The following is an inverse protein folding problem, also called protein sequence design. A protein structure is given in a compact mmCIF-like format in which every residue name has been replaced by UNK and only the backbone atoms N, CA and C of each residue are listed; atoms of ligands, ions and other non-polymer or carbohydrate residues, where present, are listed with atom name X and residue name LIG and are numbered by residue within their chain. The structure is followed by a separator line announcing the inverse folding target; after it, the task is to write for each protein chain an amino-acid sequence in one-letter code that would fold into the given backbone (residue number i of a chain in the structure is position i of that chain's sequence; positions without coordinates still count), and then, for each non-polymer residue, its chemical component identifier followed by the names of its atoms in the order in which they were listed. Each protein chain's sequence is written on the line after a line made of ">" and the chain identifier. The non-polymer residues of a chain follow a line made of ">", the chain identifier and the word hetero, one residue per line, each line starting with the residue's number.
data_IF_287755972200
#
_entry.id   IF_287755972200
#
_cell.length_a   1.000
_cell.length_b   1.000
_cell.length_c   1.000
_cell.angle_alpha   90.00
_cell.angle_beta   90.00
_cell.angle_gamma   90.00
#
_symmetry.space_group_name_H-M   'P 1'
#
loop_
_entity.id
_entity.type
_entity.pdbx_description
1 polymer ?
#
# COMPACT_ATOMS: atom_id res chain seq x y z
N UNK A 1 -28.25 47.41 3.50
CA UNK A 1 -27.13 47.43 2.36
C UNK A 1 -26.20 46.48 3.47
N UNK A 2 -25.14 45.54 2.98
CA UNK A 2 -23.99 45.38 4.25
C UNK A 2 -22.95 45.89 4.14
N UNK A 3 -22.44 46.07 5.94
CA UNK A 3 -21.34 46.88 6.13
C UNK A 3 -19.99 46.33 5.30
N UNK A 4 -19.33 47.16 5.41
CA UNK A 4 -18.06 46.87 5.04
C UNK A 4 -17.47 45.98 6.13
N UNK A 5 -17.48 45.53 7.48
CA UNK A 5 -17.38 44.95 8.45
C UNK A 5 -17.99 43.78 8.09
N UNK A 6 -19.48 43.26 7.74
CA UNK A 6 -19.92 42.33 7.44
C UNK A 6 -19.27 41.61 6.52
N UNK A 7 -18.77 42.09 4.77
CA UNK A 7 -18.21 41.83 3.86
C UNK A 7 -16.55 41.42 4.40
N UNK A 8 -15.64 41.97 5.36
CA UNK A 8 -14.92 41.50 6.03
C UNK A 8 -14.70 39.97 6.63
N UNK A 9 -15.85 40.09 7.60
CA UNK A 9 -16.03 38.48 8.37
C UNK A 9 -16.25 37.62 7.46
N UNK A 10 -16.58 38.08 6.43
CA UNK A 10 -17.14 36.61 5.13
C UNK A 10 -15.72 36.62 4.63
N UNK A 11 -14.77 37.45 4.17
CA UNK A 11 -13.51 37.18 3.47
C UNK A 11 -12.86 36.40 4.53
N UNK A 12 -12.72 36.67 6.03
CA UNK A 12 -12.10 35.85 6.86
C UNK A 12 -12.55 34.30 6.60
N UNK A 13 -14.04 34.54 7.09
CA UNK A 13 -14.48 33.51 6.75
C UNK A 13 -13.81 31.71 5.85
N UNK A 14 -13.89 32.86 4.62
CA UNK A 14 -13.79 32.41 3.33
C UNK A 14 -12.55 31.71 2.93
N UNK A 15 -11.53 32.53 3.29
CA UNK A 15 -10.04 32.77 3.74
C UNK A 15 -9.81 31.55 4.68
N UNK A 16 -10.46 31.17 5.75
CA UNK A 16 -10.22 29.80 6.70
C UNK A 16 -10.51 29.16 5.93
N UNK A 17 -11.45 29.18 5.34
CA UNK A 17 -12.16 27.23 4.37
C UNK A 17 -10.43 27.31 3.53
N UNK A 18 -10.45 28.09 2.86
CA UNK A 18 -9.12 27.61 2.24
C UNK A 18 -7.80 27.19 2.52
N UNK A 19 -7.72 28.28 3.42
CA UNK A 19 -6.60 27.33 4.21
C UNK A 19 -6.43 26.52 4.60
N UNK A 20 -7.72 25.65 5.43
CA UNK A 20 -8.04 24.52 6.25
C UNK A 20 -7.90 23.75 4.93
N UNK A 21 -8.31 23.82 3.63
CA UNK A 21 -8.06 23.08 2.56
C UNK A 21 -6.60 22.54 2.31
N UNK A 22 -5.88 23.41 1.92
CA UNK A 22 -4.28 23.66 1.69
C UNK A 22 -3.53 22.65 2.87
N UNK A 23 -3.84 23.11 3.95
CA UNK A 23 -3.54 22.21 5.16
C UNK A 23 -3.87 20.72 4.88
N UNK A 24 -4.70 20.32 4.77
CA UNK A 24 -5.79 19.01 4.61
C UNK A 24 -4.99 18.57 3.49
N UNK A 25 -4.50 19.50 2.25
CA UNK A 25 -3.97 18.41 0.91
C UNK A 25 -2.23 18.15 1.59
N UNK A 26 -1.67 18.97 2.20
CA UNK A 26 -0.68 18.74 2.56
C UNK A 26 -0.38 17.68 3.23
N UNK A 27 -1.11 17.65 4.83
CA UNK A 27 -1.07 16.49 5.38
C UNK A 27 -1.52 15.17 5.05
N UNK A 28 -2.10 14.89 4.08
CA UNK A 28 -2.05 14.02 3.05
C UNK A 28 -1.02 13.66 2.48
N UNK A 29 -0.73 14.40 1.85
CA UNK A 29 0.97 14.11 1.18
C UNK A 29 1.54 13.87 1.90
N UNK A 30 1.94 14.33 2.76
CA UNK A 30 3.05 13.58 4.35
C UNK A 30 2.39 12.48 4.46
N UNK A 31 1.73 12.05 4.59
CA UNK A 31 1.03 10.66 4.75
C UNK A 31 1.03 9.74 4.02
N UNK A 32 0.67 10.12 2.61
CA UNK A 32 1.05 9.57 1.46
C UNK A 32 2.29 8.97 1.09
N UNK A 33 3.08 9.74 1.06
CA UNK A 33 4.70 9.64 1.37
C UNK A 33 5.02 9.05 2.19
N UNK A 34 4.39 9.24 3.51
CA UNK A 34 5.29 8.18 4.53
C UNK A 34 5.21 7.00 3.93
N UNK A 35 4.43 6.12 3.59
CA UNK A 35 4.37 4.97 3.15
C UNK A 35 5.67 4.55 2.92
N UNK A 36 6.32 4.95 1.94
CA UNK A 36 7.65 4.80 1.33
C UNK A 36 8.41 4.55 2.39
N UNK A 37 8.60 3.12 2.76
CA UNK A 37 9.77 3.07 4.16
C UNK A 37 10.65 2.35 4.42
N UNK A 38 11.50 2.14 4.74
CA UNK A 38 13.05 0.73 5.11
C UNK A 38 12.82 1.22 6.06
N UNK A 39 12.49 -0.92 6.79
CA UNK A 39 12.15 -1.47 7.99
C UNK A 39 13.63 -2.33 7.52
N UNK A 40 14.76 -1.68 8.58
CA UNK A 40 16.18 -2.70 9.09
C UNK A 40 15.89 -3.38 10.42
N UNK A 41 16.16 -5.12 10.08
CA UNK A 41 15.80 -5.86 11.40
C UNK A 41 17.39 -6.22 11.61
N UNK A 42 18.07 -5.80 12.72
CA UNK A 42 19.53 -5.83 13.48
C UNK A 42 19.28 -6.56 14.48
N UNK A 43 19.87 -8.06 14.75
CA UNK A 43 20.10 -8.96 15.25
C UNK A 43 19.77 -8.73 16.73
N UNK A 44 18.64 -8.81 17.64
CA UNK A 44 18.86 -8.53 19.09
C UNK A 44 17.77 -6.79 19.54
N UNK A 45 18.08 -6.31 18.26
CA UNK A 45 17.03 -4.73 18.59
C UNK A 45 15.85 -4.62 18.25
N UNK A 46 14.86 -3.35 18.66
CA UNK A 46 13.60 -2.77 17.68
C UNK A 46 13.78 -2.75 16.58
N UNK A 47 13.45 -3.19 15.63
CA UNK A 47 13.51 -2.58 14.25
C UNK A 47 13.52 -0.76 13.65
N UNK A 48 15.15 -0.46 13.03
CA UNK A 48 14.93 0.77 12.57
C UNK A 48 14.19 1.25 11.22
N UNK A 49 12.75 1.86 12.01
CA UNK A 49 12.28 2.88 10.55
C UNK A 49 12.75 4.33 10.07
N UNK A 50 13.16 4.09 8.92
CA UNK A 50 13.31 4.89 7.87
C UNK A 50 12.49 5.31 7.20
N UNK A 51 11.85 6.83 7.63
CA UNK A 51 10.95 7.47 7.12
C UNK A 51 11.63 8.61 6.15
N UNK A 52 10.96 8.87 4.90
CA UNK A 52 11.33 9.89 3.76
C UNK A 52 10.95 11.29 4.61
N UNK A 53 11.93 12.16 4.63
CA UNK A 53 11.99 13.64 5.27
C UNK A 53 10.85 14.08 4.15
N UNK A 54 9.57 14.43 4.97
CA UNK A 54 8.29 15.22 4.42
C UNK A 54 7.67 16.37 5.39
N UNK A 55 8.14 15.92 6.97
CA UNK A 55 7.89 16.47 7.85
C UNK A 55 7.46 18.33 7.50
N UNK A 56 8.91 18.69 7.32
CA UNK A 56 8.90 20.28 7.28
C UNK A 56 8.99 20.52 5.59
N UNK A 57 8.42 19.83 4.72
CA UNK A 57 7.98 20.40 3.73
C UNK A 57 6.80 20.91 3.11
N UNK A 58 6.77 22.47 2.36
CA UNK A 58 5.81 22.89 2.04
C UNK A 58 4.87 22.24 1.26
N UNK A 59 3.61 22.41 0.91
CA UNK A 59 2.70 22.07 -0.11
C UNK A 59 3.18 21.64 -1.24
N UNK A 60 4.23 23.23 -2.37
CA UNK A 60 4.64 23.07 -3.13
C UNK A 60 6.09 21.90 -3.28
N UNK A 61 6.57 21.91 -2.04
CA UNK A 61 7.79 20.49 -2.13
C UNK A 61 7.01 19.22 -2.44
N UNK A 62 6.23 18.93 -1.02
CA UNK A 62 5.48 17.80 -1.38
C UNK A 62 5.20 17.47 -2.82
N UNK A 63 4.46 18.41 -3.59
CA UNK A 63 3.58 18.34 -5.04
C UNK A 63 4.81 18.00 -5.73
N UNK A 64 5.90 18.41 -5.99
CA UNK A 64 6.51 18.30 -6.75
C UNK A 64 7.35 16.50 -6.10
N UNK A 65 7.75 16.09 -5.42
CA UNK A 65 7.90 14.97 -4.72
C UNK A 65 7.35 13.58 -4.84
N UNK A 66 6.02 13.97 -4.88
CA UNK A 66 4.49 13.06 -4.91
C UNK A 66 4.28 13.00 -6.48
N UNK A 67 4.79 13.80 -7.36
CA UNK A 67 4.39 13.53 -8.38
C UNK A 67 6.03 12.15 -9.02
N UNK A 68 7.11 12.65 -8.37
CA UNK A 68 8.62 12.09 -8.73
C UNK A 68 8.18 10.63 -8.40
N UNK A 69 7.30 10.43 -7.26
CA UNK A 69 7.47 9.26 -6.32
C UNK A 69 6.27 8.23 -6.27
N UNK A 70 5.43 9.39 -5.99
CA UNK A 70 3.77 8.44 -5.74
C UNK A 70 3.07 8.47 -6.85
N UNK A 71 3.05 9.03 -7.82
CA UNK A 71 1.90 9.20 -9.12
C UNK A 71 3.33 9.31 -10.03
N UNK A 72 3.15 7.99 -10.97
CA UNK A 72 4.12 7.60 -11.71
C UNK A 72 3.50 7.99 -13.16
N UNK A 73 3.47 7.85 -14.56
CA UNK A 73 3.67 7.59 -15.39
C UNK A 73 4.47 6.35 -16.12
N UNK A 74 3.35 5.13 -16.08
CA UNK A 74 3.84 3.87 -16.25
C UNK A 74 5.39 3.56 -15.63
N UNK A 75 5.38 2.37 -14.60
CA UNK A 75 6.10 1.52 -14.00
C UNK A 75 6.47 0.64 -14.92
N UNK A 76 8.19 0.52 -15.44
CA UNK A 76 8.93 0.12 -14.27
C UNK A 76 10.57 0.55 -14.37
N UNK A 77 11.04 1.32 -14.25
CA UNK A 77 12.70 1.60 -13.61
C UNK A 77 12.65 0.19 -12.51
N UNK A 78 13.51 -0.80 -13.26
CA UNK A 78 14.11 -2.11 -11.85
C UNK A 78 15.30 -1.20 -10.87
N UNK A 79 14.60 -0.95 -9.91
CA UNK A 79 14.98 -0.68 -8.78
C UNK A 79 16.64 -1.43 -8.54
N UNK A 80 17.34 -0.81 -8.97
CA UNK A 80 19.01 -1.17 -8.43
C UNK A 80 19.14 -2.44 -7.53
N UNK A 81 20.18 -3.34 -7.98
CA UNK A 81 20.01 -4.47 -6.68
C UNK A 81 21.02 -3.91 -5.50
N UNK A 82 20.36 -3.82 -4.31
CA UNK A 82 20.99 -2.81 -3.24
C UNK A 82 22.08 -4.44 -2.56
N UNK A 83 22.98 -4.09 -2.25
CA UNK A 83 24.35 -5.37 -1.86
C UNK A 83 23.33 -5.40 -0.56
N UNK A 84 23.27 -6.79 -0.06
CA UNK A 84 22.81 -7.28 1.18
C UNK A 84 24.35 -6.83 1.93
N UNK A 85 24.04 -6.30 2.76
CA UNK A 85 25.20 -6.51 4.46
C UNK A 85 24.49 -7.79 5.18
N UNK A 86 26.15 -8.64 5.41
CA UNK A 86 25.94 -9.74 6.18
C UNK A 86 25.35 -9.77 7.73
N UNK A 87 23.85 -10.59 7.76
CA UNK A 87 23.60 -10.21 8.76
C UNK A 87 22.42 -9.59 9.15
N UNK A 88 21.59 -8.55 8.00
CA UNK A 88 20.41 -8.17 8.45
C UNK A 88 19.40 -8.18 7.08
N UNK A 89 18.73 -7.92 7.93
CA UNK A 89 17.01 -8.20 7.24
C UNK A 89 16.38 -7.02 6.24
N UNK A 90 16.44 -6.52 5.85
CA UNK A 90 15.89 -5.23 5.31
C UNK A 90 14.35 -5.22 4.47
N UNK A 91 13.61 -4.76 4.61
CA UNK A 91 12.48 -4.40 4.08
C UNK A 91 11.97 -3.13 3.05
N UNK A 92 12.21 -2.79 2.27
CA UNK A 92 12.15 -1.91 1.53
C UNK A 92 10.34 -1.95 1.13
N UNK A 93 9.47 -0.97 1.61
CA UNK A 93 8.35 -0.56 1.46
C UNK A 93 8.04 0.37 0.38
N UNK A 94 7.77 0.57 -0.82
CA UNK A 94 7.32 1.48 -2.07
C UNK A 94 5.51 0.99 -2.50
N UNK A 95 4.76 2.23 -2.02
CA UNK A 95 3.66 2.66 -2.80
C UNK A 95 3.81 3.43 -3.88
N UNK A 96 2.93 3.18 -5.03
CA UNK A 96 3.42 4.22 -6.02
C UNK A 96 1.48 3.71 -7.22
N UNK A 97 1.35 5.11 -7.79
CA UNK A 97 0.13 4.97 -8.20
C UNK A 97 0.16 5.09 -9.96
N UNK A 98 0.20 4.04 -10.50
CA UNK A 98 0.68 3.91 -12.58
C UNK A 98 -0.95 4.81 -12.54
N UNK A 99 -0.16 6.07 -13.06
CA UNK A 99 -1.29 6.96 -13.46
C UNK A 99 -1.75 6.93 -14.94
N UNK A 100 -2.34 6.71 -16.07
CA UNK A 100 -2.19 7.05 -17.44
C UNK A 100 -1.76 8.63 -17.49
N UNK A 101 -1.16 9.09 -18.61
CA UNK A 101 -0.39 10.03 -19.33
C UNK A 101 -1.42 11.39 -18.82
N UNK A 102 -2.32 11.43 -19.59
CA UNK A 102 -3.75 12.44 -19.46
C UNK A 102 -3.99 12.92 -18.00
N UNK A 103 -4.01 11.79 -17.48
CA UNK A 103 -4.47 12.04 -15.82
C UNK A 103 -3.46 12.35 -14.87
N UNK A 104 -2.08 11.96 -15.34
CA UNK A 104 -1.01 12.01 -14.71
C UNK A 104 -0.51 13.80 -14.92
N UNK A 105 -0.43 14.51 -16.05
CA UNK A 105 -0.61 15.81 -16.70
C UNK A 105 -2.00 16.87 -15.81
N UNK A 106 -2.80 16.21 -16.03
CA UNK A 106 -4.19 16.86 -15.59
C UNK A 106 -3.58 17.33 -13.52
N UNK A 107 -3.42 15.97 -12.84
CA UNK A 107 -3.02 16.19 -11.90
C UNK A 107 -1.53 17.05 -11.53
N UNK A 108 -0.78 16.91 -12.21
CA UNK A 108 0.02 17.96 -11.94
C UNK A 108 0.32 19.50 -12.25
N UNK A 109 -0.77 19.83 -13.24
CA UNK A 109 -1.06 20.96 -13.53
C UNK A 109 -2.46 21.59 -12.46
N UNK A 110 -3.13 20.31 -11.55
CA UNK A 110 -3.78 20.85 -11.06
C UNK A 110 -2.90 21.39 -9.63
N UNK A 111 -2.14 20.22 -9.41
CA UNK A 111 -0.61 20.62 -7.93
C UNK A 111 -0.61 22.27 -7.63
N UNK A 112 0.31 22.02 -9.61
CA UNK A 112 0.92 23.61 -9.42
C UNK A 112 -0.33 24.88 -9.07
N UNK A 113 -1.21 24.54 -9.79
CA UNK A 113 -2.17 26.06 -9.83
C UNK A 113 -2.81 25.76 -7.99
N UNK A 114 -2.98 24.65 -7.69
CA UNK A 114 -3.49 24.81 -6.39
C UNK A 114 -2.68 25.39 -5.28
N UNK A 115 -0.96 25.58 -5.55
CA UNK A 115 0.07 25.64 -4.79
C UNK A 115 0.51 26.98 -5.17
N UNK A 116 -0.15 27.59 -6.66
CA UNK A 116 -0.19 29.25 -7.03
C UNK A 116 -1.18 29.60 -6.27
N UNK A 117 -2.24 29.21 -5.84
CA UNK A 117 -3.16 29.85 -5.55
C UNK A 117 -2.98 30.16 -4.02
N UNK A 118 -2.78 29.21 -3.43
CA UNK A 118 -2.26 28.99 -1.94
C UNK A 118 -1.14 30.09 -2.18
N UNK A 119 -0.36 30.11 -2.41
CA UNK A 119 0.61 31.51 -2.43
C UNK A 119 0.10 32.59 -2.70
N UNK A 120 -0.56 32.68 -3.78
CA UNK A 120 -1.69 34.16 -3.57
C UNK A 120 -2.10 34.41 -2.17
N UNK A 121 -3.56 33.13 -2.14
CA UNK A 121 -4.05 33.79 -1.00
C UNK A 121 -3.16 34.00 0.56
N UNK A 122 -1.88 33.36 0.58
CA UNK A 122 -1.19 33.58 1.60
C UNK A 122 0.01 34.73 1.71
N UNK A 123 0.30 35.39 0.64
CA UNK A 123 1.21 36.68 0.60
C UNK A 123 1.04 37.47 0.22
N UNK A 124 -0.24 37.44 -1.20
CA UNK A 124 -0.35 38.19 -1.90
C UNK A 124 -2.01 39.28 -1.85
N UNK A 125 -3.01 37.97 -0.94
CA UNK A 125 -4.14 38.47 -1.36
C UNK A 125 -4.15 40.06 -0.59
N UNK A 126 -3.60 40.36 0.78
CA UNK A 126 -4.34 41.47 0.98
C UNK A 126 -3.48 42.96 -0.05
N UNK A 127 -2.67 42.81 -0.84
CA UNK A 127 -1.69 43.40 -1.91
C UNK A 127 -2.60 43.79 -3.08
N UNK A 128 -3.37 42.43 -3.16
CA UNK A 128 -4.39 42.69 -4.34
C UNK A 128 -5.45 43.25 -4.67
N UNK A 129 -6.09 42.92 -3.12
CA UNK A 129 -7.69 43.62 -2.28
C UNK A 129 -7.67 44.36 -1.46
N UNK A 130 -7.91 46.10 -1.53
CA UNK A 130 -7.81 46.88 0.03
C UNK A 130 -8.77 46.75 0.56
N UNK A 131 -8.74 45.57 1.45
CA UNK A 131 -10.06 45.38 2.26
C UNK A 131 -10.92 46.49 2.97
N UNK A 132 -10.12 48.09 3.04
CA UNK A 132 -10.78 49.12 3.34
C UNK A 132 -12.05 49.75 2.62
N UNK A 133 -11.90 49.26 0.83
CA UNK A 133 -13.22 49.59 0.18
C UNK A 133 -14.05 48.34 -0.42
N UNK A 134 -15.09 48.91 0.44
CA UNK A 134 -16.37 48.19 0.10
C UNK A 134 -17.30 47.75 -1.42
N UNK A 135 -16.23 48.46 -2.16
CA UNK A 135 -15.97 47.28 -3.91
C UNK A 135 -15.12 46.53 -3.75
N UNK A 136 -14.29 46.15 -3.61
CA UNK A 136 -12.73 45.51 -3.41
C UNK A 136 -13.53 44.28 -2.47
N UNK A 137 -13.76 44.35 -1.29
CA UNK A 137 -14.05 43.65 -0.49
C UNK A 137 -15.30 42.61 -0.79
N UNK A 138 -16.14 43.14 -1.81
CA UNK A 138 -16.90 42.44 -2.70
C UNK A 138 -16.38 41.55 -4.20
N UNK A 139 -15.44 42.38 -4.43
CA UNK A 139 -14.61 41.64 -5.76
C UNK A 139 -13.50 40.26 -5.09
N UNK A 140 -13.28 40.65 -3.66
CA UNK A 140 -12.61 39.42 -2.70
C UNK A 140 -13.02 38.38 -2.55
N UNK A 141 -14.39 38.34 -2.10
CA UNK A 141 -15.15 37.81 -1.56
C UNK A 141 -16.15 36.59 -3.29
N UNK A 142 -16.10 37.39 -4.32
CA UNK A 142 -16.46 36.54 -5.39
C UNK A 142 -15.00 35.97 -5.73
N UNK A 143 -13.91 36.72 -6.16
CA UNK A 143 -12.58 35.91 -6.14
C UNK A 143 -12.16 34.54 -4.87
N UNK A 144 -12.89 34.50 -4.12
CA UNK A 144 -12.67 33.40 -2.96
C UNK A 144 -13.35 32.16 -3.65
N UNK A 145 -14.93 32.57 -3.50
CA UNK A 145 -15.98 31.66 -3.90
C UNK A 145 -15.51 31.38 -5.45
N UNK A 146 -15.12 31.97 -6.50
CA UNK A 146 -14.61 31.23 -8.10
C UNK A 146 -13.57 30.32 -7.71
N UNK A 147 -12.64 30.45 -6.83
CA UNK A 147 -11.30 29.54 -6.17
C UNK A 147 -11.67 28.94 -5.64
N UNK A 148 -13.20 28.60 -4.69
CA UNK A 148 -13.75 27.21 -4.24
C UNK A 148 -14.66 26.81 -5.12
N UNK A 149 -14.86 27.17 -6.34
CA UNK A 149 -14.99 25.95 -7.64
C UNK A 149 -14.79 25.87 -7.93
N UNK A 150 -13.36 26.07 -8.63
CA UNK A 150 -12.22 25.61 -9.47
C UNK A 150 -11.64 24.65 -8.22
N UNK A 151 -11.37 24.71 -7.65
CA UNK A 151 -10.66 23.82 -6.58
C UNK A 151 -11.63 22.67 -6.11
N UNK A 152 -12.85 22.72 -6.11
CA UNK A 152 -13.62 21.70 -5.97
C UNK A 152 -13.09 20.06 -6.70
N UNK A 153 -13.43 19.85 -7.89
CA UNK A 153 -13.06 18.91 -8.87
C UNK A 153 -11.40 18.21 -8.77
N UNK A 154 -10.94 19.19 -8.36
CA UNK A 154 -9.29 18.67 -7.92
C UNK A 154 -9.18 18.22 -6.35
N UNK A 155 -10.01 18.61 -5.42
CA UNK A 155 -10.27 18.39 -3.92
C UNK A 155 -10.85 16.66 -4.07
N UNK A 156 -11.94 17.08 -4.56
CA UNK A 156 -12.86 15.46 -4.73
C UNK A 156 -12.06 14.02 -4.94
N UNK A 157 -11.20 14.67 -6.32
CA UNK A 157 -10.56 13.66 -7.09
C UNK A 157 -9.60 13.49 -6.31
N UNK A 158 -8.75 14.25 -5.39
CA UNK A 158 -7.14 14.01 -4.62
C UNK A 158 -7.36 13.34 -3.08
N UNK A 159 -9.00 13.33 -2.96
CA UNK A 159 -9.66 12.61 -1.91
C UNK A 159 -9.81 11.40 -2.30
N UNK A 160 -10.62 10.63 -3.20
CA UNK A 160 -10.11 9.36 -3.73
C UNK A 160 -9.11 8.75 -4.19
N UNK A 161 -7.98 9.70 -4.49
CA UNK A 161 -6.96 8.97 -4.72
C UNK A 161 -6.00 8.58 -2.55
N UNK A 162 -6.27 9.52 -2.02
CA UNK A 162 -6.35 8.94 -0.55
C UNK A 162 -6.90 8.11 -0.04
N UNK A 163 -8.23 8.10 -0.02
CA UNK A 163 -8.75 6.69 0.36
C UNK A 163 -8.69 5.32 -0.73
N UNK A 164 -8.31 5.56 -1.67
CA UNK A 164 -7.84 4.01 -2.57
C UNK A 164 -6.21 3.89 -1.72
N UNK A 165 -5.52 4.87 -1.37
CA UNK A 165 -4.16 4.26 -1.22
C UNK A 165 -4.55 3.76 0.50
N UNK A 166 -5.56 4.25 1.45
CA UNK A 166 -5.69 3.70 2.99
C UNK A 166 -6.28 2.34 2.35
N UNK A 167 -7.02 2.35 1.51
CA UNK A 167 -7.97 1.20 1.62
C UNK A 167 -7.13 0.21 1.09
N UNK A 168 -5.92 0.54 -0.12
CA UNK A 168 -5.46 -0.41 -0.35
C UNK A 168 -4.29 -1.21 0.61
N UNK A 169 -3.75 0.03 1.52
CA UNK A 169 -2.41 0.03 2.45
C UNK A 169 -3.31 -1.11 3.59
N UNK A 170 -4.35 -1.26 4.12
CA UNK A 170 -5.41 -1.64 5.03
C UNK A 170 -5.72 -3.41 4.53
N UNK A 171 -5.83 -3.41 3.22
CA UNK A 171 -5.88 -5.00 2.44
C UNK A 171 -4.69 -5.12 2.32
N UNK A 172 -3.91 -4.79 2.48
CA UNK A 172 -2.28 -5.68 2.04
C UNK A 172 -1.38 -5.55 3.88
N UNK A 173 -2.37 -4.67 4.91
CA UNK A 173 -1.66 -5.19 5.88
C UNK A 173 -2.64 -6.49 6.51
N UNK A 174 -3.93 -6.48 6.49
CA UNK A 174 -4.58 -7.74 6.64
C UNK A 174 -4.34 -8.66 6.08
N UNK A 175 -3.62 -8.79 4.25
CA UNK A 175 -3.25 -10.20 3.91
C UNK A 175 -1.67 -10.00 4.73
N UNK A 176 -0.79 -9.62 4.95
CA UNK A 176 0.37 -9.80 5.87
C UNK A 176 0.00 -10.37 6.93
N UNK A 177 -1.04 -9.84 8.15
CA UNK A 177 -1.30 -10.66 9.08
C UNK A 177 -2.30 -12.23 8.68
N UNK A 178 -2.38 -12.47 7.84
CA UNK A 178 -3.35 -13.74 6.77
C UNK A 178 -2.59 -14.97 7.25
N UNK A 179 -3.36 -16.16 7.60
CA UNK A 179 -2.53 -17.58 7.70
C UNK A 179 -1.71 -17.90 6.32
N UNK A 180 -2.80 -16.98 5.45
CA UNK A 180 -2.22 -17.49 3.94
C UNK A 180 -0.70 -17.14 3.63
N UNK A 181 -0.64 -15.97 4.16
CA UNK A 181 0.89 -14.95 4.51
C UNK A 181 2.01 -15.84 4.74
N UNK A 182 1.91 -15.85 6.02
CA UNK A 182 2.55 -16.98 6.70
C UNK A 182 3.07 -18.09 6.64
N UNK A 183 1.95 -18.80 5.96
CA UNK A 183 1.93 -20.27 4.67
C UNK A 183 2.75 -19.94 3.77
N UNK A 184 2.95 -18.74 2.69
CA UNK A 184 3.76 -18.57 2.02
C UNK A 184 5.18 -18.02 2.22
N UNK A 185 5.37 -17.24 3.29
CA UNK A 185 6.77 -16.53 3.26
C UNK A 185 7.34 -18.01 4.35
N UNK A 186 6.79 -17.90 5.48
CA UNK A 186 7.91 -18.53 6.53
C UNK A 186 7.76 -20.41 6.31
N UNK A 187 6.50 -20.77 6.11
CA UNK A 187 6.64 -22.35 5.84
C UNK A 187 7.69 -22.90 5.54
N UNK A 188 7.96 -22.30 3.62
CA UNK A 188 9.13 -23.55 3.37
C UNK A 188 10.39 -23.17 3.76
N UNK A 189 10.21 -22.63 5.27
CA UNK A 189 11.77 -22.62 5.51
C UNK A 189 11.59 -23.86 7.21
N UNK A 190 10.48 -23.56 7.21
CA UNK A 190 10.50 -25.02 8.31
C UNK A 190 10.82 -26.39 8.00
N UNK A 191 10.94 -26.99 9.01
CA UNK A 191 11.21 -28.37 9.40
C UNK A 191 10.54 -29.30 8.41
N UNK A 192 8.99 -29.19 8.81
CA UNK A 192 7.95 -29.70 8.37
C UNK A 192 8.03 -29.62 6.43
N UNK A 193 7.94 -28.75 6.20
CA UNK A 193 8.09 -28.59 4.89
C UNK A 193 9.58 -28.89 3.96
N UNK A 194 10.29 -28.96 4.89
CA UNK A 194 11.70 -29.32 4.25
C UNK A 194 11.81 -31.02 4.29
N UNK A 195 10.91 -31.77 4.95
CA UNK A 195 10.39 -32.94 5.09
C UNK A 195 9.81 -33.56 3.95
N UNK A 196 8.54 -32.33 3.95
CA UNK A 196 8.12 -32.58 2.61
C UNK A 196 8.95 -32.35 1.12
N UNK A 197 9.32 -31.97 1.23
CA UNK A 197 10.06 -31.78 0.21
C UNK A 197 11.17 -32.61 0.28
N UNK A 198 11.73 -33.11 0.57
CA UNK A 198 12.70 -34.39 0.70
C UNK A 198 11.92 -35.84 0.19
N UNK A 199 10.85 -35.82 0.76
CA UNK A 199 9.81 -36.97 0.17
C UNK A 199 9.62 -36.93 -0.82
N UNK A 200 9.18 -35.83 -1.85
CA UNK A 200 8.78 -35.28 -2.91
C UNK A 200 9.83 -35.95 -3.59
N UNK A 201 11.20 -35.12 -3.52
CA UNK A 201 12.41 -35.00 -4.18
C UNK A 201 13.09 -36.42 -4.45
N UNK A 202 12.80 -37.86 -3.20
CA UNK A 202 13.08 -38.66 -3.48
C UNK A 202 11.99 -39.85 -3.99
N UNK A 203 10.79 -39.25 -4.22
CA UNK A 203 9.88 -40.02 -5.31
C UNK A 203 10.29 -39.88 -6.79
N UNK A 204 11.51 -40.44 -7.05
CA UNK A 204 12.02 -40.17 -8.45
C UNK A 204 10.92 -41.33 -9.23
N UNK A 205 10.10 -42.72 -8.74
CA UNK A 205 9.68 -43.10 -9.56
C UNK A 205 7.94 -42.71 -10.64
N UNK A 206 7.62 -41.52 -9.86
CA UNK A 206 6.28 -40.69 -9.82
C UNK A 206 6.85 -39.36 -10.48
N UNK A 207 7.78 -38.99 -10.63
CA UNK A 207 8.08 -37.87 -10.68
C UNK A 207 7.90 -36.43 -10.00
N UNK A 208 8.23 -37.02 -9.07
CA UNK A 208 8.16 -36.03 -7.45
C UNK A 208 6.84 -36.44 -6.95
N UNK A 209 5.25 -36.76 -7.60
CA UNK A 209 4.22 -36.62 -7.04
C UNK A 209 3.62 -37.67 -6.52
N UNK A 210 3.99 -37.43 -5.28
CA UNK A 210 3.15 -38.42 -3.64
C UNK A 210 2.15 -37.83 -3.31
N UNK A 211 1.12 -38.95 -2.66
CA UNK A 211 0.10 -38.79 -1.96
C UNK A 211 0.15 -38.54 -0.86
N UNK A 212 -0.80 -37.08 -0.66
CA UNK A 212 -1.14 -36.33 0.66
C UNK A 212 -1.06 -37.45 2.10
N UNK A 213 -1.89 -38.41 1.52
CA UNK A 213 -1.90 -39.66 3.02
C UNK A 213 -0.13 -40.03 3.20
N UNK A 214 0.10 -40.36 2.47
CA UNK A 214 1.65 -41.01 2.36
C UNK A 214 2.41 -40.23 3.17
N UNK A 215 2.44 -38.37 2.77
CA UNK A 215 3.01 -37.53 3.52
C UNK A 215 2.71 -37.66 4.71
N UNK A 216 1.41 -37.58 5.14
CA UNK A 216 0.80 -37.47 6.72
C UNK A 216 0.94 -38.40 7.59
N UNK A 217 1.05 -39.67 7.09
CA UNK A 217 1.64 -40.57 7.87
C UNK A 217 3.01 -40.12 7.96
N UNK A 218 3.93 -40.12 7.23
CA UNK A 218 5.72 -39.85 7.58
C UNK A 218 5.76 -38.58 8.19
N UNK A 219 5.03 -37.89 8.49
CA UNK A 219 4.96 -36.33 8.73
C UNK A 219 5.15 -36.42 10.66
N UNK A 220 3.86 -37.40 10.27
CA UNK A 220 3.28 -37.41 12.19
C UNK A 220 3.89 -38.65 12.38
N UNK A 221 4.53 -39.45 12.05
CA UNK A 221 5.60 -40.42 12.69
C UNK A 221 6.97 -39.43 12.92
N UNK A 222 7.55 -38.77 12.06
CA UNK A 222 8.37 -37.89 12.58
C UNK A 222 8.39 -36.90 12.93
N UNK A 223 7.04 -36.08 13.38
CA UNK A 223 6.92 -34.90 13.88
C UNK A 223 5.61 -35.39 14.66
N UNK A 224 5.61 -35.65 15.75
CA UNK A 224 4.30 -36.36 16.46
C UNK A 224 3.12 -35.04 16.81
N UNK A 225 3.75 -33.69 16.68
CA UNK A 225 3.18 -32.79 17.21
C UNK A 225 2.71 -31.58 16.05
N UNK A 226 3.28 -32.01 14.76
CA UNK A 226 3.37 -31.44 13.94
C UNK A 226 1.48 -30.65 13.55
N UNK A 227 0.68 -31.09 13.03
CA UNK A 227 -0.93 -30.82 13.17
C UNK A 227 -1.03 -29.39 14.46
N UNK A 228 -0.78 -29.88 15.98
CA UNK A 228 -0.47 -28.90 16.97
C UNK A 228 0.11 -27.33 16.38
N UNK A 229 1.36 -27.86 15.78
CA UNK A 229 2.39 -26.70 15.62
C UNK A 229 1.42 -25.86 14.35
N UNK A 230 1.27 -26.73 13.05
CA UNK A 230 0.62 -26.08 12.19
C UNK A 230 -0.75 -25.04 12.30
N UNK A 231 -1.80 -25.83 13.28
CA UNK A 231 -3.00 -24.94 13.71
C UNK A 231 -2.24 -24.07 14.47
N UNK A 232 -1.01 -23.95 15.73
CA UNK A 232 -0.77 -22.66 16.25
C UNK A 232 -0.30 -21.67 15.64
N UNK A 233 1.00 -21.86 14.09
CA UNK A 233 1.55 -20.95 13.55
C UNK A 233 1.19 -20.56 12.29
N UNK A 234 0.44 -21.78 11.87
CA UNK A 234 0.17 -21.39 9.95
C UNK A 234 -1.72 -21.44 10.65
N UNK A 235 -2.41 -21.67 11.06
CA UNK A 235 -4.06 -21.33 11.58
C UNK A 235 -4.68 -22.70 10.49
N UNK A 236 -4.18 -23.31 10.36
CA UNK A 236 -4.54 -24.22 9.66
C UNK A 236 -4.98 -25.88 10.42
N UNK A 237 -6.37 -26.28 10.44
CA UNK A 237 -6.94 -27.40 11.24
C UNK A 237 -5.60 -28.36 11.49
N UNK A 238 -5.24 -29.18 10.50
CA UNK A 238 -3.83 -29.58 10.64
C UNK A 238 -3.18 -29.77 8.91
N UNK A 239 -2.56 -30.63 8.56
CA UNK A 239 -1.35 -31.08 7.86
C UNK A 239 -2.08 -30.92 6.15
N UNK A 240 -3.44 -31.33 5.96
CA UNK A 240 -4.43 -31.81 4.86
C UNK A 240 -4.89 -30.23 4.61
N UNK A 241 -5.44 -29.97 5.56
CA UNK A 241 -5.89 -28.58 5.90
C UNK A 241 -5.00 -27.31 5.12
N UNK A 242 -3.70 -27.46 5.56
CA UNK A 242 -2.88 -26.61 4.92
C UNK A 242 -2.30 -26.57 3.22
N UNK A 243 -2.07 -28.39 3.04
CA UNK A 243 -1.22 -28.38 1.98
C UNK A 243 -2.58 -28.04 0.86
N UNK A 244 -4.01 -28.61 1.20
CA UNK A 244 -5.21 -28.36 0.28
C UNK A 244 -5.05 -26.55 -0.13
N UNK A 245 -4.87 -25.73 1.60
CA UNK A 245 -5.57 -24.63 1.56
C UNK A 245 -4.19 -23.21 0.89
N UNK A 246 -3.60 -23.91 0.82
CA UNK A 246 -2.24 -22.58 1.01
C UNK A 246 -1.60 -22.63 -0.44
N UNK A 247 -1.60 -23.34 -1.99
CA UNK A 247 -1.45 -23.21 -2.86
C UNK A 247 -0.06 -23.23 -3.05
N UNK A 248 1.04 -23.32 -2.14
CA UNK A 248 2.27 -23.32 -1.92
C UNK A 248 2.90 -25.00 -2.99
N UNK A 249 1.63 -25.79 -3.00
CA UNK A 249 1.77 -27.41 -3.33
C UNK A 249 0.69 -27.36 -4.72
N UNK A 250 1.19 -28.32 -6.07
CA UNK A 250 0.62 -28.73 -6.65
C UNK A 250 -0.46 -29.59 -6.59
N UNK A 251 -1.45 -29.90 -6.47
CA UNK A 251 -2.36 -31.03 -6.19
C UNK A 251 -3.10 -31.64 -8.02
N UNK A 252 -3.11 -32.96 -7.86
CA UNK A 252 -3.34 -33.61 -8.65
C UNK A 252 -4.47 -34.74 -8.39
N UNK A 253 -5.73 -35.00 -8.64
CA UNK A 253 -6.76 -35.62 -8.41
C UNK A 253 -6.53 -37.11 -8.90
N UNK A 254 -6.29 -38.46 -8.53
CA UNK A 254 -6.69 -39.72 -9.39
C UNK A 254 -7.57 -40.48 -8.98
N UNK A 255 -8.14 -41.10 -9.43
CA UNK A 255 -9.54 -41.93 -9.02
C UNK A 255 -8.87 -43.11 -8.61
N UNK A 256 -9.50 -43.78 -7.78
CA UNK A 256 -9.52 -45.35 -7.36
C UNK A 256 -10.26 -46.26 -6.84
N UNK A 257 -10.63 -47.13 -7.03
CA UNK A 257 -11.24 -48.36 -6.80
C UNK A 257 -12.23 -47.92 -5.33
N UNK A 258 -11.88 -46.73 -4.44
CA UNK A 258 -12.56 -46.58 -3.30
C UNK A 258 -12.48 -45.46 -2.78
N UNK A 259 -12.44 -44.41 -3.85
CA UNK A 259 -12.73 -43.39 -4.48
C UNK A 259 -11.42 -42.52 -4.87
N UNK A 260 -11.26 -41.27 -4.38
CA UNK A 260 -10.12 -39.96 -4.59
C UNK A 260 -9.34 -40.30 -3.81
N UNK A 261 -7.55 -40.27 -4.34
CA UNK A 261 -6.64 -39.78 -3.96
C UNK A 261 -6.06 -38.46 -4.56
N UNK A 262 -5.63 -37.98 -3.63
CA UNK A 262 -4.48 -37.01 -3.77
C UNK A 262 -3.33 -36.66 -3.89
N UNK A 263 -2.66 -36.52 -5.38
CA UNK A 263 -1.46 -36.56 -4.92
C UNK A 263 -0.83 -34.84 -5.07
N UNK A 264 0.23 -34.44 -4.73
CA UNK A 264 1.11 -33.37 -4.11
C UNK A 264 2.43 -33.39 -4.97
N UNK A 265 2.84 -32.21 -5.42
CA UNK A 265 4.05 -31.54 -6.00
C UNK A 265 4.20 -30.55 -5.42
N UNK A 266 5.71 -30.08 -5.20
CA UNK A 266 6.33 -29.01 -4.95
C UNK A 266 5.58 -27.75 -6.54
N UNK A 267 5.31 -26.78 -6.26
CA UNK A 267 5.09 -25.58 -7.02
C UNK A 267 6.28 -24.66 -7.16
N UNK A 268 6.95 -24.60 -8.13
CA UNK A 268 8.08 -23.94 -8.26
C UNK A 268 7.76 -23.17 -9.46
N UNK A 269 6.59 -22.50 -9.73
CA UNK A 269 5.91 -21.22 -10.64
C UNK A 269 6.13 -19.66 -10.16
N UNK A 270 6.39 -18.81 -11.13
CA UNK A 270 6.01 -17.38 -10.77
C UNK A 270 4.63 -17.50 -9.57
N UNK A 271 4.76 -16.90 -8.51
CA UNK A 271 3.72 -16.17 -7.35
C UNK A 271 3.32 -15.31 -8.05
N UNK A 272 2.25 -14.89 -8.89
CA UNK A 272 1.59 -14.02 -8.97
C UNK A 272 0.08 -14.40 -7.92
N UNK A 273 0.45 -13.59 -7.54
CA UNK A 273 -1.07 -13.13 -6.56
C UNK A 273 -2.33 -12.19 -7.02
N UNK A 274 -3.15 -12.88 -7.80
CA UNK A 274 -4.19 -11.98 -8.02
C UNK A 274 -5.32 -12.03 -6.71
N UNK A 275 -5.43 -11.14 -5.66
CA UNK A 275 -6.76 -11.06 -4.74
C UNK A 275 -8.09 -11.16 -5.90
N UNK A 276 -8.69 -12.39 -5.86
CA UNK A 276 -10.26 -11.74 -6.83
C UNK A 276 -10.95 -11.45 -5.59
N UNK A 277 -11.45 -10.65 -5.97
CA UNK A 277 -12.66 -10.23 -5.20
C UNK A 277 -13.80 -10.45 -5.64
N UNK A 278 -14.58 -11.40 -4.93
CA UNK A 278 -16.06 -11.57 -5.00
C UNK A 278 -17.38 -10.76 -4.96
#
# INVERSE_FOLDING_TARGET
>A
MQSTEELRDKIFLLLGKHLIRFQTVEMRLKSLLKLNRTIIFENKNSPLVIEPPVRNQTLGGLSTKALNSLFLLDSVEEDQLIKEEANTLRIDMKVSFNLSENKHLELNSQLQEFVADRNLLTHHFQEKFNLSKLAECQQAIDFLLELEKKHKPFLDRFEQYFLTAQKGIDTQISFMQSNLFKTHFIFPSDEIYKEIQILINNNTKNNGWISLTTIASSISKKFPDANKKIKIEYGFKNLHDLVLNSGIFLLKIEPTTKGEKILIHLNHGEKTFEVIEN
#
